data_IF_608281683800
#
_entry.id   IF_608281683800
#
_cell.length_a   1.000
_cell.length_b   1.000
_cell.length_c   1.000
_cell.angle_alpha   90.00
_cell.angle_beta   90.00
_cell.angle_gamma   90.00
#
_symmetry.space_group_name_H-M   'P 1'
#
loop_
_entity.id
_entity.type
_entity.pdbx_description
1 polymer ?
#
# COMPACT_ATOMS: atom_id res chain seq x y z
N UNK A 1 -13.00 6.64 -16.28
CA UNK A 1 -12.16 5.75 -16.45
C UNK A 1 -11.16 5.68 -15.75
N UNK A 2 -10.74 4.94 -14.78
CA UNK A 2 -9.83 4.96 -13.87
C UNK A 2 -7.93 4.78 -14.99
N UNK A 3 -7.56 5.43 -14.53
CA UNK A 3 -6.16 5.46 -15.52
C UNK A 3 -4.77 5.43 -14.74
N UNK A 4 -3.59 4.77 -14.94
CA UNK A 4 -2.16 5.35 -14.62
C UNK A 4 -2.04 6.91 -15.32
N UNK A 5 -1.74 7.92 -14.60
CA UNK A 5 -1.43 9.39 -15.22
C UNK A 5 0.32 9.62 -14.25
N UNK A 6 0.82 10.44 -15.84
CA UNK A 6 1.90 11.04 -15.36
C UNK A 6 2.19 11.98 -13.95
N UNK A 7 2.58 12.17 -12.76
CA UNK A 7 2.54 13.19 -12.04
C UNK A 7 3.09 14.72 -11.98
N UNK A 8 3.79 14.45 -13.39
CA UNK A 8 3.94 15.69 -13.95
C UNK A 8 2.96 16.38 -14.96
N UNK A 9 2.44 17.41 -14.62
CA UNK A 9 1.40 18.45 -15.28
C UNK A 9 1.76 18.42 -16.61
N UNK A 10 2.66 18.85 -17.13
CA UNK A 10 3.59 19.13 -18.39
C UNK A 10 3.64 17.85 -19.22
N UNK A 11 3.82 17.22 -18.69
CA UNK A 11 3.93 15.43 -19.02
C UNK A 11 2.78 14.87 -19.86
N UNK A 12 1.75 14.98 -18.49
CA UNK A 12 0.44 14.39 -18.20
C UNK A 12 0.36 12.93 -19.18
N UNK A 13 1.17 12.23 -19.29
CA UNK A 13 0.70 10.99 -19.96
C UNK A 13 -0.57 10.03 -18.80
N UNK A 14 -0.82 9.39 -19.84
CA UNK A 14 -1.65 8.27 -19.90
C UNK A 14 -1.48 6.61 -20.13
N UNK A 15 -1.54 5.73 -18.68
CA UNK A 15 -0.94 4.38 -19.22
C UNK A 15 -2.30 3.43 -18.51
N UNK A 16 -2.54 2.48 -19.03
CA UNK A 16 -3.79 1.45 -18.42
C UNK A 16 -2.94 1.52 -17.32
N UNK A 17 -3.98 1.13 -16.35
CA UNK A 17 -3.96 1.21 -14.68
C UNK A 17 -3.29 0.28 -14.36
N UNK A 18 -3.24 -1.07 -14.78
CA UNK A 18 -2.88 -2.44 -14.57
C UNK A 18 -1.41 -2.35 -15.44
N UNK A 19 -1.30 -1.59 -16.25
CA UNK A 19 0.23 -1.27 -16.95
C UNK A 19 1.32 -1.57 -15.05
N UNK A 20 2.23 -2.46 -14.78
CA UNK A 20 3.07 -2.71 -14.20
C UNK A 20 4.23 -1.28 -13.69
N UNK A 21 4.07 -0.02 -13.93
CA UNK A 21 4.86 1.04 -14.31
C UNK A 21 4.96 1.39 -13.34
N UNK A 22 6.62 1.38 -12.57
CA UNK A 22 6.75 2.20 -11.07
C UNK A 22 7.47 3.84 -11.80
N UNK A 23 7.41 3.85 -12.78
CA UNK A 23 7.71 5.07 -13.10
C UNK A 23 7.03 5.94 -14.80
N UNK A 24 7.44 6.63 -15.16
CA UNK A 24 6.37 7.33 -15.99
C UNK A 24 7.22 6.85 -17.80
N UNK A 25 7.73 6.19 -18.70
CA UNK A 25 8.19 5.75 -19.53
C UNK A 25 8.26 7.14 -20.13
N UNK A 26 7.65 8.23 -20.43
CA UNK A 26 8.27 9.39 -21.16
C UNK A 26 8.85 10.43 -20.34
N UNK A 27 9.28 10.25 -19.38
CA UNK A 27 10.06 11.50 -18.89
C UNK A 27 10.42 10.86 -17.27
N UNK A 28 10.55 9.44 -16.74
CA UNK A 28 11.14 8.26 -15.81
C UNK A 28 10.53 9.47 -14.42
N UNK A 29 9.35 10.28 -14.46
CA UNK A 29 8.58 10.93 -12.84
C UNK A 29 7.64 9.67 -12.63
N UNK A 30 7.10 10.14 -11.42
CA UNK A 30 6.51 9.36 -11.04
C UNK A 30 4.66 9.37 -11.32
N UNK A 31 4.00 8.61 -11.21
CA UNK A 31 2.48 8.22 -11.59
C UNK A 31 1.92 8.00 -10.17
N UNK A 32 0.34 8.31 -10.82
CA UNK A 32 -0.48 8.74 -9.97
C UNK A 32 -1.73 7.96 -10.59
N UNK A 33 -2.36 7.25 -9.85
CA UNK A 33 -3.88 6.91 -10.26
C UNK A 33 -4.82 7.92 -10.10
N UNK A 34 -5.49 8.66 -11.23
CA UNK A 34 -6.48 9.53 -11.62
C UNK A 34 -7.74 8.47 -11.67
N UNK A 35 -8.44 8.68 -10.46
CA UNK A 35 -9.80 8.20 -10.20
C UNK A 35 -11.15 8.98 -10.39
N UNK A 36 -12.15 8.98 -11.44
CA UNK A 36 -12.91 9.67 -11.43
C UNK A 36 -13.86 9.88 -10.03
N UNK A 37 -14.44 11.10 -9.76
CA UNK A 37 -15.35 10.64 -8.66
C UNK A 37 -16.43 10.25 -8.82
N UNK A 38 -17.26 9.80 -7.84
CA UNK A 38 -18.88 8.78 -7.15
C UNK A 38 -19.55 10.01 -7.97
N UNK A 39 -20.35 9.50 -8.91
CA UNK A 39 -21.50 10.40 -9.79
C UNK A 39 -22.41 10.60 -8.29
N UNK A 40 -22.80 9.93 -7.42
CA UNK A 40 -23.47 10.11 -6.12
C UNK A 40 -23.29 11.44 -5.06
N UNK A 41 -24.24 11.56 -4.49
CA UNK A 41 -24.55 12.77 -3.83
C UNK A 41 -23.35 12.68 -2.67
N UNK A 42 -22.78 13.34 -1.99
CA UNK A 42 -21.36 13.11 -1.17
C UNK A 42 -21.99 12.51 0.10
N UNK A 43 -23.40 13.38 0.57
CA UNK A 43 -23.79 12.62 1.96
C UNK A 43 -24.34 11.05 1.83
N UNK A 44 -24.76 10.71 1.04
CA UNK A 44 -25.06 9.17 0.14
C UNK A 44 -23.36 8.72 0.92
N UNK A 45 -22.81 8.91 0.06
CA UNK A 45 -21.19 8.37 -0.23
C UNK A 45 -20.99 8.40 1.30
N UNK A 46 -20.84 9.52 2.09
CA UNK A 46 -20.54 9.54 3.49
C UNK A 46 -21.14 8.86 4.81
N UNK A 47 -22.67 8.75 4.81
CA UNK A 47 -23.56 7.46 4.71
C UNK A 47 -22.60 6.57 4.82
N UNK A 48 -22.94 5.95 3.92
CA UNK A 48 -22.72 4.71 3.53
C UNK A 48 -21.08 4.38 4.07
N UNK A 49 -20.11 4.99 4.12
CA UNK A 49 -18.89 5.00 4.60
C UNK A 49 -19.07 4.75 6.17
N UNK A 50 -19.77 5.57 6.78
CA UNK A 50 -20.16 5.30 8.21
C UNK A 50 -20.40 4.13 8.76
N UNK A 51 -21.60 3.49 7.46
CA UNK A 51 -22.60 2.13 8.03
C UNK A 51 -21.32 1.11 7.65
N UNK A 52 -20.32 1.14 6.88
CA UNK A 52 -19.45 -0.01 6.35
C UNK A 52 -18.29 0.54 7.64
N UNK A 53 -18.07 0.67 8.57
CA UNK A 53 -17.22 1.25 9.68
C UNK A 53 -17.93 0.25 10.61
N UNK A 54 -19.26 -0.39 11.01
CA UNK A 54 -19.98 -0.92 11.77
C UNK A 54 -19.97 -2.25 11.27
N UNK A 55 -19.27 -2.69 10.07
CA UNK A 55 -19.97 -4.32 9.64
C UNK A 55 -18.74 -5.37 10.47
N UNK A 56 -18.89 -5.81 10.48
CA UNK A 56 -18.11 -7.52 10.56
C UNK A 56 -17.58 -7.40 9.66
N UNK A 57 -17.91 -7.22 8.29
CA UNK A 57 -17.36 -7.95 7.03
C UNK A 57 -15.93 -7.42 6.80
N UNK A 58 -14.97 -8.10 6.76
CA UNK A 58 -13.46 -7.78 6.73
C UNK A 58 -13.31 -6.60 5.69
N UNK A 59 -13.81 -6.51 4.27
CA UNK A 59 -13.73 -5.72 3.22
C UNK A 59 -15.00 -3.98 3.42
N UNK A 60 -15.38 -4.56 4.49
CA UNK A 60 -16.21 -3.09 5.11
C UNK A 60 -15.88 -2.24 6.44
N UNK A 61 -15.18 -3.47 7.23
CA UNK A 61 -14.47 -3.04 8.43
C UNK A 61 -13.07 -2.47 8.08
N UNK A 62 -12.66 -2.89 6.86
CA UNK A 62 -11.39 -2.03 6.53
C UNK A 62 -11.37 -0.69 6.40
N UNK A 63 -10.92 0.06 7.06
CA UNK A 63 -10.62 1.81 6.91
C UNK A 63 -9.89 2.00 5.82
N UNK A 64 -9.33 1.00 4.45
CA UNK A 64 -8.98 1.56 3.08
C UNK A 64 -10.36 1.09 2.41
N UNK A 65 -10.85 -0.21 2.39
CA UNK A 65 -11.93 -1.00 1.74
C UNK A 65 -12.97 -0.23 2.01
N UNK A 66 -13.63 0.12 3.16
CA UNK A 66 -15.11 0.68 3.24
C UNK A 66 -14.75 2.15 2.12
N UNK A 67 -14.12 2.68 1.93
CA UNK A 67 -13.72 4.28 0.58
C UNK A 67 -13.57 3.97 -1.15
N UNK A 68 -13.80 2.32 -1.19
CA UNK A 68 -13.53 1.94 -2.21
C UNK A 68 -14.12 2.82 -3.35
N UNK A 69 -15.27 3.48 -3.44
CA UNK A 69 -15.32 4.99 -4.46
C UNK A 69 -14.65 5.73 -4.99
N UNK A 70 -13.75 5.73 -3.86
CA UNK A 70 -12.33 6.50 -4.30
C UNK A 70 -11.28 5.83 -4.42
N UNK A 71 -10.65 4.85 -4.91
CA UNK A 71 -9.62 3.50 -5.09
C UNK A 71 -10.29 2.88 -6.70
N UNK A 72 -9.19 2.32 -6.85
CA UNK A 72 -9.64 1.39 -7.59
C UNK A 72 -10.73 0.30 -7.82
N UNK A 73 -11.00 0.00 -8.75
CA UNK A 73 -12.50 -0.99 -8.30
C UNK A 73 -12.29 -2.53 -8.57
N UNK A 74 -12.46 -3.49 -7.76
CA UNK A 74 -12.04 -4.77 -7.71
C UNK A 74 -13.02 -5.69 -7.18
N UNK A 75 -12.95 -6.83 -7.86
CA UNK A 75 -14.39 -7.97 -7.76
C UNK A 75 -13.87 -8.16 -5.62
N UNK A 76 -14.93 -8.55 -5.21
CA UNK A 76 -14.62 -9.04 -3.78
C UNK A 76 -13.61 -9.93 -3.48
N UNK A 77 -13.69 -10.87 -4.19
CA UNK A 77 -12.74 -12.39 -4.21
C UNK A 77 -11.30 -11.44 -4.71
N UNK A 78 -10.87 -10.40 -5.50
CA UNK A 78 -9.37 -9.91 -5.16
C UNK A 78 -8.98 -9.17 -4.13
N UNK A 79 -9.80 -8.71 -3.40
CA UNK A 79 -10.11 -8.00 -2.16
C UNK A 79 -8.92 -8.15 -0.98
N UNK A 80 -7.51 -8.06 -1.00
CA UNK A 80 -6.20 -8.68 0.58
C UNK A 80 -6.49 -7.70 0.77
N UNK A 81 -7.10 -8.36 2.40
CA UNK A 81 -7.20 -6.98 4.04
C UNK A 81 -7.24 -7.92 5.18
N UNK A 82 -6.71 -7.35 6.35
CA UNK A 82 -6.67 -7.66 7.44
C UNK A 82 -7.47 -7.24 8.41
N UNK A 83 -8.67 -6.20 7.76
CA UNK A 83 -9.28 -5.09 8.14
C UNK A 83 -8.17 -3.89 8.48
N UNK A 84 -7.42 -3.84 7.84
CA UNK A 84 -6.40 -2.66 8.21
C UNK A 84 -7.23 -1.34 8.35
N UNK A 85 -6.40 -0.05 8.95
CA UNK A 85 -7.29 1.13 9.06
C UNK A 85 -8.07 1.18 10.01
N UNK A 86 -8.82 2.33 10.32
CA UNK A 86 -10.24 2.78 11.15
C UNK A 86 -9.64 2.49 12.70
N UNK A 87 -8.18 3.01 12.55
CA UNK A 87 -7.54 3.43 14.12
C UNK A 87 -7.82 4.50 14.37
N UNK A 88 -7.45 4.90 15.57
CA UNK A 88 -8.12 5.55 16.60
C UNK A 88 -7.83 6.90 16.25
N UNK A 89 -8.59 8.12 16.38
CA UNK A 89 -8.05 9.57 17.04
C UNK A 89 -7.67 9.64 18.29
N UNK A 90 -6.13 9.65 18.91
CA UNK A 90 -6.47 9.75 20.96
C UNK A 90 -6.09 11.26 20.91
N UNK A 91 -6.64 11.76 21.74
CA UNK A 91 -6.68 13.08 22.76
C UNK A 91 -5.21 13.20 23.31
N UNK A 92 -4.42 14.26 22.77
CA UNK A 92 -3.45 14.64 23.57
C UNK A 92 -3.54 15.40 24.29
N UNK A 93 -4.16 15.20 25.33
CA UNK A 93 -4.53 16.62 26.43
C UNK A 93 -2.93 17.30 27.12
N UNK A 94 -2.14 16.74 27.08
CA UNK A 94 -0.72 17.06 28.17
C UNK A 94 -0.08 17.80 26.56
N UNK A 95 0.09 17.05 26.12
CA UNK A 95 0.95 17.37 24.61
C UNK A 95 0.34 18.79 23.94
N UNK A 96 -0.84 19.10 24.11
CA UNK A 96 -2.01 19.98 24.24
C UNK A 96 -1.43 21.53 24.78
N UNK A 97 -1.75 21.57 25.98
CA UNK A 97 -1.19 21.75 26.93
C UNK A 97 0.51 22.31 26.80
N UNK A 98 1.07 21.26 26.83
CA UNK A 98 2.71 22.10 26.52
C UNK A 98 2.53 22.59 25.38
N UNK A 99 2.40 22.30 24.46
CA UNK A 99 2.08 22.81 23.33
C UNK A 99 2.15 24.25 22.71
N UNK A 100 1.06 24.51 24.00
CA UNK A 100 0.17 25.92 23.79
C UNK A 100 -0.87 26.02 22.61
N UNK A 101 -1.24 24.60 22.37
CA UNK A 101 -2.30 24.64 21.24
C UNK A 101 -4.12 24.60 22.52
N UNK A 102 -5.04 24.96 21.46
CA UNK A 102 -6.31 24.71 22.31
C UNK A 102 -6.71 23.16 22.08
N UNK A 103 -6.19 22.05 20.83
CA UNK A 103 -6.52 20.54 20.85
C UNK A 103 -5.89 20.10 19.92
N UNK A 104 -5.07 19.00 20.71
CA UNK A 104 -3.66 17.96 19.61
C UNK A 104 -4.49 16.40 19.79
N UNK A 105 -4.79 16.20 18.64
CA UNK A 105 -4.68 14.70 18.09
C UNK A 105 -4.05 13.83 17.68
N UNK A 106 -3.47 12.60 17.92
CA UNK A 106 -2.74 12.18 17.38
C UNK A 106 -3.20 10.63 16.58
N UNK A 107 -2.88 10.52 15.38
CA UNK A 107 -3.86 9.51 14.51
C UNK A 107 -2.92 7.82 14.48
N UNK A 108 -3.11 6.83 15.18
CA UNK A 108 -2.19 6.13 15.94
C UNK A 108 -2.23 5.27 15.06
N UNK A 109 -1.22 5.17 13.47
CA UNK A 109 -0.97 4.68 12.24
C UNK A 109 -0.47 3.25 13.06
N UNK A 110 0.13 3.17 13.78
CA UNK A 110 0.80 1.63 14.59
C UNK A 110 -0.30 0.69 15.23
N UNK A 111 -1.57 1.12 15.32
CA UNK A 111 -2.48 0.25 15.63
C UNK A 111 -3.28 -0.56 14.44
N UNK A 112 -2.86 -0.79 13.31
CA UNK A 112 -2.93 -1.59 12.46
C UNK A 112 -2.28 -2.79 12.60
N UNK A 113 -2.62 -4.05 11.65
CA UNK A 113 -2.09 -5.41 12.13
C UNK A 113 -0.82 -5.67 11.99
N UNK A 114 0.27 -5.05 11.31
CA UNK A 114 1.99 -4.88 11.97
C UNK A 114 2.36 -4.27 12.35
N UNK A 115 1.57 -3.38 12.78
CA UNK A 115 2.03 -2.55 14.16
C UNK A 115 2.91 -1.04 12.59
N UNK A 116 1.95 -0.79 11.89
CA UNK A 116 2.48 0.12 10.84
C UNK A 116 1.37 0.68 9.77
N UNK A 117 1.60 1.98 9.21
CA UNK A 117 0.97 2.06 8.29
C UNK A 117 1.33 1.78 7.25
N UNK A 118 2.19 1.47 6.73
CA UNK A 118 2.39 0.64 5.24
C UNK A 118 1.17 0.04 5.15
N UNK A 119 0.51 -0.86 6.08
CA UNK A 119 -0.73 -2.10 5.67
C UNK A 119 -1.73 -1.35 5.41
N UNK A 120 -2.03 -0.03 4.95
CA UNK A 120 -2.79 1.20 4.03
C UNK A 120 -2.61 0.60 3.17
N UNK A 121 -1.20 1.19 2.66
CA UNK A 121 -0.81 0.67 1.06
C UNK A 121 -0.41 -0.41 0.48
N UNK A 122 -0.16 -1.35 1.58
CA UNK A 122 -0.12 -2.97 0.99
C UNK A 122 -1.28 -3.60 1.10
N UNK A 123 -2.38 -3.24 1.46
CA UNK A 123 -3.56 -3.95 1.52
C UNK A 123 -4.20 -3.77 -0.60
N UNK A 124 -3.90 -2.64 -0.65
CA UNK A 124 -4.50 -1.79 -2.10
C UNK A 124 -3.21 -2.42 -3.16
N UNK A 125 -1.83 -2.29 -2.75
CA UNK A 125 -0.92 -3.09 -3.60
C UNK A 125 -1.32 -4.56 -3.84
N UNK A 126 -1.43 -5.12 -2.59
CA UNK A 126 -1.34 -6.53 -2.70
C UNK A 126 -2.68 -6.87 -3.45
N UNK A 127 -4.16 -6.70 -3.72
CA UNK A 127 -5.31 -6.71 -4.13
C UNK A 127 -4.93 -6.45 -5.40
N UNK A 128 -3.91 -5.74 -5.78
CA UNK A 128 -3.50 -5.55 -7.58
C UNK A 128 -2.81 -6.71 -7.97
N UNK A 129 -1.85 -6.83 -7.31
CA UNK A 129 -1.01 -8.10 -7.20
C UNK A 129 -1.92 -9.55 -7.64
N UNK A 130 -2.74 -9.40 -6.53
CA UNK A 130 -3.43 -11.26 -6.96
C UNK A 130 -4.88 -10.59 -7.95
N UNK A 131 -4.88 -9.48 -8.58
CA UNK A 131 -5.57 -8.93 -9.67
C UNK A 131 -5.12 -9.33 -10.90
N UNK A 132 -3.61 -9.23 -10.82
CA UNK A 132 -2.48 -9.31 -12.35
C UNK A 132 -2.31 -11.00 -12.06
N UNK A 133 -2.64 -11.86 -11.14
CA UNK A 133 -2.41 -12.83 -11.34
C UNK A 133 -1.16 -13.40 -10.70
N UNK A 134 -0.31 -12.54 -10.18
CA UNK A 134 1.27 -13.09 -9.88
C UNK A 134 1.49 -13.84 -8.41
N UNK A 135 2.11 -14.50 -8.54
CA UNK A 135 2.48 -15.88 -7.29
C UNK A 135 3.41 -15.03 -6.13
N UNK A 136 4.15 -14.34 -6.96
CA UNK A 136 5.12 -13.64 -6.22
C UNK A 136 5.22 -11.78 -5.85
N UNK A 137 5.20 -11.40 -4.81
CA UNK A 137 5.44 -9.88 -4.76
C UNK A 137 6.85 -9.74 -3.84
N UNK A 138 7.27 -8.90 -4.41
CA UNK A 138 8.19 -8.20 -3.70
C UNK A 138 8.64 -6.82 -3.19
N UNK A 139 9.24 -6.46 -2.69
CA UNK A 139 10.29 -4.94 -1.59
C UNK A 139 11.70 -5.10 -1.73
N UNK A 140 11.62 -3.78 -1.41
CA UNK A 140 13.33 -3.83 -0.89
C UNK A 140 13.36 -2.84 0.07
N UNK A 141 13.39 -3.21 1.34
CA UNK A 141 13.43 -3.03 2.34
C UNK A 141 13.39 -4.14 3.35
N UNK A 142 14.26 -3.25 4.64
CA UNK A 142 14.50 -4.17 5.87
C UNK A 142 13.11 -4.07 7.21
N UNK A 143 12.17 -2.86 7.06
CA UNK A 143 11.67 -2.51 8.09
C UNK A 143 9.94 -2.82 7.85
N UNK A 144 9.28 -1.97 8.14
CA UNK A 144 7.81 -2.14 8.15
C UNK A 144 7.55 -2.56 6.86
N UNK A 145 7.72 -1.67 5.85
CA UNK A 145 7.42 -2.22 4.77
C UNK A 145 7.57 -3.84 4.12
N UNK A 146 8.68 -4.53 4.43
CA UNK A 146 9.22 -5.80 4.20
C UNK A 146 7.70 -6.89 5.25
N UNK A 147 7.77 -6.18 6.69
CA UNK A 147 7.30 -6.91 7.38
C UNK A 147 5.62 -6.89 6.57
N UNK A 148 4.83 -5.91 6.24
CA UNK A 148 3.64 -5.81 6.06
C UNK A 148 3.76 -6.66 4.57
N UNK A 149 4.22 -6.74 3.72
CA UNK A 149 4.66 -7.19 2.35
C UNK A 149 4.26 -8.57 2.36
N UNK A 150 5.26 -9.52 3.48
CA UNK A 150 5.02 -10.53 3.98
C UNK A 150 3.60 -11.03 4.59
N UNK A 151 3.11 -10.00 5.66
CA UNK A 151 2.05 -10.53 5.69
C UNK A 151 0.86 -10.64 4.73
N UNK A 152 0.54 -9.56 3.91
CA UNK A 152 0.03 -9.53 3.16
C UNK A 152 0.00 -10.22 2.30
N UNK A 153 1.16 -11.19 1.75
CA UNK A 153 1.59 -11.97 0.72
C UNK A 153 0.86 -13.44 1.32
N UNK A 154 0.89 -13.27 2.65
CA UNK A 154 0.80 -14.69 3.33
C UNK A 154 -0.83 -14.99 3.48
N UNK A 155 -1.72 -13.28 3.25
CA UNK A 155 -2.69 -13.34 3.68
C UNK A 155 -3.34 -13.49 1.96
N UNK A 156 -3.04 -13.09 1.49
CA UNK A 156 -3.18 -13.33 -0.24
C UNK A 156 -2.87 -14.35 -0.67
N UNK A 157 -2.18 -15.37 -0.53
CA UNK A 157 -1.46 -16.48 -1.10
C UNK A 157 -0.99 -16.07 -1.95
N UNK A 158 0.40 -15.35 -1.70
CA UNK A 158 1.10 -15.33 -2.71
C UNK A 158 3.25 -15.13 -1.84
N UNK A 159 3.72 -15.24 -2.14
CA UNK A 159 5.51 -15.49 -1.96
C UNK A 159 5.53 -13.96 -1.79
N UNK A 160 6.14 -14.03 -0.67
CA UNK A 160 6.97 -12.48 -0.51
C UNK A 160 8.50 -12.63 -0.32
N UNK A 161 9.11 -12.28 -1.22
CA UNK A 161 10.50 -11.63 -1.43
C UNK A 161 11.14 -10.12 -0.51
N UNK A 162 12.22 -9.89 -0.16
CA UNK A 162 12.61 -9.35 0.69
C UNK A 162 14.20 -9.17 -0.27
N UNK A 163 14.47 -8.25 -0.88
CA UNK A 163 15.42 -7.77 -1.41
C UNK A 163 16.41 -7.12 -0.95
N UNK A 164 17.91 -7.31 -0.66
CA UNK A 164 18.63 -6.34 0.24
C UNK A 164 20.30 -6.54 -0.02
N UNK A 165 20.88 -5.47 -0.02
CA UNK A 165 22.51 -5.59 -0.44
C UNK A 165 23.16 -6.76 1.09
N UNK A 166 23.66 -7.68 0.42
CA UNK A 166 24.79 -8.58 1.05
C UNK A 166 25.20 -7.51 2.30
N UNK A 167 25.43 -8.46 3.66
CA UNK A 167 26.04 -7.82 4.90
C UNK A 167 24.68 -6.75 5.04
N UNK A 168 23.51 -6.14 4.75
CA UNK A 168 22.63 -5.36 5.27
C UNK A 168 21.24 -5.99 5.98
N UNK A 169 21.51 -7.44 5.98
CA UNK A 169 20.33 -8.05 6.84
C UNK A 169 20.64 -8.18 8.20
N UNK A 170 19.81 -7.37 8.68
CA UNK A 170 19.95 -7.40 10.25
C UNK A 170 18.18 -8.09 10.70
N UNK A 171 18.98 -9.22 11.28
CA UNK A 171 17.89 -10.37 12.08
C UNK A 171 16.62 -9.89 12.80
N UNK A 172 16.99 -8.51 13.72
CA UNK A 172 15.86 -8.21 14.27
C UNK A 172 15.20 -7.49 13.48
N UNK A 173 15.58 -6.65 12.59
CA UNK A 173 14.48 -5.83 11.34
C UNK A 173 13.74 -6.28 10.24
N UNK A 174 14.14 -7.80 10.25
CA UNK A 174 13.70 -8.97 9.24
C UNK A 174 12.71 -9.90 10.26
N UNK A 175 12.54 -9.90 11.28
CA UNK A 175 12.30 -10.78 12.20
C UNK A 175 10.53 -10.88 12.11
N UNK A 176 10.17 -9.67 11.88
CA UNK A 176 8.28 -10.26 11.75
C UNK A 176 8.28 -10.38 10.27
N UNK A 177 8.90 -10.19 8.87
CA UNK A 177 8.95 -10.55 7.55
C UNK A 177 9.01 -11.73 7.58
N UNK A 178 9.75 -12.77 7.91
CA UNK A 178 10.24 -14.05 8.28
C UNK A 178 9.58 -14.55 8.84
N UNK A 179 9.04 -14.11 10.30
CA UNK A 179 7.87 -15.09 10.85
C UNK A 179 6.89 -14.90 9.86
N UNK A 180 6.24 -14.20 9.16
CA UNK A 180 5.09 -14.30 7.95
C UNK A 180 5.44 -15.21 6.52
N UNK A 181 6.72 -15.51 6.80
CA UNK A 181 7.16 -16.46 5.84
C UNK A 181 8.09 -15.45 4.13
N UNK A 182 8.64 -14.51 4.83
CA UNK A 182 9.42 -13.82 3.77
C UNK A 182 10.61 -14.74 3.02
N UNK A 183 11.09 -14.99 2.06
CA UNK A 183 11.88 -15.22 1.12
C UNK A 183 13.13 -14.11 1.10
N UNK A 184 14.48 -14.32 1.65
CA UNK A 184 15.02 -12.63 1.65
C UNK A 184 16.22 -12.82 0.84
N UNK A 185 16.75 -12.16 -0.04
CA UNK A 185 17.26 -12.49 -1.10
C UNK A 185 18.26 -11.18 -0.68
N UNK A 186 19.28 -11.71 -0.47
CA UNK A 186 20.82 -11.01 -0.46
C UNK A 186 21.56 -10.74 -2.12
N UNK A 187 21.66 -9.52 -2.32
CA UNK A 187 22.35 -8.85 -3.90
C UNK A 187 23.48 -8.58 -3.54
N UNK A 188 24.59 -8.93 -4.49
CA UNK A 188 26.08 -8.89 -4.81
C UNK A 188 25.79 -7.43 -5.13
N UNK A 189 26.53 -6.17 -4.44
CA UNK A 189 26.77 -4.42 -5.10
C UNK A 189 25.39 -3.21 -4.60
N UNK A 190 25.34 -2.75 -5.30
CA UNK A 190 24.24 -1.62 -5.39
C UNK A 190 22.92 -2.00 -5.00
N UNK A 191 22.15 -1.85 -3.76
CA UNK A 191 20.66 -1.83 -4.00
C UNK A 191 20.16 -1.20 -5.39
N UNK A 192 20.42 0.05 -5.61
CA UNK A 192 19.44 0.28 -7.29
C UNK A 192 19.92 -0.14 -7.97
N UNK A 193 21.34 -0.56 -8.59
CA UNK A 193 21.58 -1.75 -9.97
C UNK A 193 21.21 -2.92 -9.94
N UNK A 194 20.22 -3.82 -8.44
CA UNK A 194 19.62 -4.47 -8.68
C UNK A 194 18.80 -4.73 -8.72
N UNK A 195 18.35 -3.46 -8.19
CA UNK A 195 16.65 -3.06 -8.60
C UNK A 195 16.32 -2.93 -9.92
N UNK A 196 16.99 -1.94 -10.74
CA UNK A 196 17.13 -2.06 -12.13
C UNK A 196 17.27 -3.35 -12.86
N UNK A 197 18.35 -4.31 -12.47
CA UNK A 197 18.14 -5.49 -13.22
C UNK A 197 16.77 -6.36 -12.98
N UNK A 198 16.33 -5.95 -11.95
CA UNK A 198 14.94 -6.77 -11.36
C UNK A 198 13.61 -6.20 -12.22
N UNK A 199 13.72 -4.69 -12.13
CA UNK A 199 12.62 -4.61 -12.96
C UNK A 199 13.34 -4.32 -14.46
N UNK A 200 13.98 -4.68 -15.36
CA UNK A 200 14.04 -5.00 -16.73
C UNK A 200 13.70 -6.41 -16.90
N UNK A 201 13.60 -7.21 -15.69
CA UNK A 201 13.39 -8.64 -15.90
C UNK A 201 11.81 -8.53 -16.02
N UNK A 202 11.76 -9.18 -17.01
CA UNK A 202 10.10 -9.93 -17.78
C UNK A 202 9.37 -10.80 -16.65
N UNK A 203 9.72 -10.94 -15.43
CA UNK A 203 8.91 -11.99 -14.84
C UNK A 203 7.30 -11.48 -14.24
N UNK A 204 6.63 -11.83 -15.34
CA UNK A 204 5.38 -11.64 -15.66
C UNK A 204 4.69 -12.41 -13.99
N UNK A 205 5.61 -12.90 -12.93
CA UNK A 205 5.05 -13.50 -11.93
C UNK A 205 5.36 -13.03 -10.50
N UNK A 206 6.19 -11.48 -10.95
CA UNK A 206 6.69 -10.86 -9.74
C UNK A 206 6.21 -9.49 -9.48
N UNK A 207 5.22 -9.18 -8.73
CA UNK A 207 5.41 -7.60 -8.32
C UNK A 207 5.77 -6.75 -7.36
N UNK A 208 6.24 -5.34 -7.73
CA UNK A 208 6.92 -4.58 -6.71
C UNK A 208 6.16 -3.85 -6.37
N UNK A 209 6.48 -3.92 -5.24
CA UNK A 209 5.54 -2.97 -3.63
C UNK A 209 6.33 -2.19 -3.36
N UNK A 210 6.99 -1.34 -3.39
CA UNK A 210 8.04 -0.45 -3.46
C UNK A 210 7.13 0.92 -2.89
N UNK A 211 7.96 2.05 -2.08
CA UNK A 211 7.20 3.09 -1.77
C UNK A 211 6.74 4.18 -2.99
N UNK A 212 6.86 4.09 -4.46
CA UNK A 212 7.07 4.52 -5.92
C UNK A 212 5.84 3.42 -6.13
N UNK A 213 5.34 2.72 -6.04
CA UNK A 213 4.39 1.64 -6.63
C UNK A 213 2.45 2.71 -6.22
N UNK A 214 1.94 3.15 -7.00
CA UNK A 214 0.99 4.03 -7.21
C UNK A 214 -0.27 3.42 -6.41
N UNK A 215 -0.50 2.23 -6.37
CA UNK A 215 -1.49 1.48 -5.25
C UNK A 215 -1.38 1.67 -4.02
N UNK A 216 -0.22 1.57 -3.44
CA UNK A 216 -0.14 1.93 -2.19
C UNK A 216 -0.02 3.03 -1.66
N UNK A 217 -0.30 4.13 -2.62
CA UNK A 217 -0.45 5.67 -2.22
C UNK A 217 -1.99 5.97 -2.22
N UNK A 218 -2.79 4.88 -3.23
CA UNK A 218 -4.34 4.93 -2.58
C UNK A 218 -4.52 4.27 -1.86
N UNK A 219 -4.06 3.28 -1.14
CA UNK A 219 -4.06 2.83 0.00
C UNK A 219 -3.99 3.72 1.24
N UNK A 220 -2.99 4.24 1.47
CA UNK A 220 -2.14 5.24 2.28
C UNK A 220 -3.10 6.79 2.14
N UNK A 221 -3.70 7.08 1.21
CA UNK A 221 -4.22 8.57 1.10
C UNK A 221 -5.73 7.93 2.10
N UNK A 222 -5.87 6.98 2.50
CA UNK A 222 -7.42 6.74 3.38
C UNK A 222 -7.52 6.94 4.50
N UNK A 223 -5.78 7.35 5.08
CA UNK A 223 -5.73 7.80 6.69
C UNK A 223 -6.39 9.14 6.91
N UNK A 224 -6.57 9.85 5.43
CA UNK A 224 -6.85 11.20 5.82
C UNK A 224 -8.70 11.12 5.74
N UNK A 225 -8.83 10.37 5.27
CA UNK A 225 -10.99 9.89 5.24
C UNK A 225 -11.46 9.76 6.52
#
# INVERSE_FOLDING_TARGET
>A
MTHLRCSIADCGAKFDLHDRLLACPACGELLEIAIDPPESEPSLVKNLWRERRLSFHPRYSSGVWRFRELLPQYSEHHIVTMSEGNTPLVEGRKTADWAGVRHLWFKHLGWNPTGSFKDLGMTAGMTEAKFLGVSTVACASTGNTAASLAAYAARGGMKARVYLPAGQASANKLAQALDFGAEVVQIEGSFDTALDALLEGEDENLYFLNSINPFRIEGQKTAMY
#
